data_IF_393160810033
#
_entry.id   IF_393160810033
#
_cell.length_a   1.000
_cell.length_b   1.000
_cell.length_c   1.000
_cell.angle_alpha   90.00
_cell.angle_beta   90.00
_cell.angle_gamma   90.00
#
_symmetry.space_group_name_H-M   'P 1'
#
loop_
_entity.id
_entity.type
_entity.pdbx_description
1 polymer ?
#
# COMPACT_ATOMS: atom_id res chain seq x y z
N UNK A 1 -3.49 36.47 9.30
CA UNK A 1 -4.05 35.89 10.54
C UNK A 1 -4.34 34.51 10.32
N UNK A 2 -2.84 33.72 10.60
CA UNK A 2 -3.10 32.02 10.03
C UNK A 2 -4.06 31.56 12.06
N UNK A 3 -5.05 31.01 11.58
CA UNK A 3 -5.40 30.21 12.49
C UNK A 3 -5.05 28.97 12.57
N UNK A 4 -3.89 28.63 13.56
CA UNK A 4 -3.51 27.04 14.40
C UNK A 4 -4.32 26.71 14.48
N UNK A 5 -5.23 25.42 14.25
CA UNK A 5 -5.97 24.93 14.09
C UNK A 5 -4.98 23.42 14.65
N UNK A 6 -4.81 23.56 16.42
CA UNK A 6 -4.43 22.17 17.38
C UNK A 6 -5.41 22.16 16.70
N UNK A 7 -5.55 20.43 15.95
CA UNK A 7 -6.91 19.46 16.53
C UNK A 7 -5.61 18.67 18.02
N UNK A 8 -6.27 18.42 18.77
CA UNK A 8 -5.86 18.02 19.60
C UNK A 8 -6.36 16.52 19.38
N UNK A 9 -5.49 15.59 18.78
CA UNK A 9 -6.06 14.19 18.47
C UNK A 9 -5.75 13.23 19.13
N UNK A 10 -6.75 13.21 20.24
CA UNK A 10 -7.02 11.69 21.01
C UNK A 10 -7.55 10.59 19.71
N UNK A 11 -6.63 9.70 19.23
CA UNK A 11 -6.53 8.52 18.89
C UNK A 11 -5.51 7.22 18.97
N UNK A 12 -5.96 6.73 19.51
CA UNK A 12 -5.16 5.47 20.11
C UNK A 12 -4.24 4.78 18.88
N UNK A 13 -4.73 5.13 17.90
CA UNK A 13 -4.33 4.04 16.35
C UNK A 13 -4.03 4.90 15.24
N UNK A 14 -3.10 4.22 13.97
CA UNK A 14 -2.67 4.76 13.34
C UNK A 14 -4.15 5.38 12.45
N UNK A 15 -3.83 6.69 11.85
CA UNK A 15 -4.69 7.00 11.34
C UNK A 15 -5.40 6.96 9.73
N UNK A 16 -6.50 5.97 9.37
CA UNK A 16 -6.72 5.68 8.04
C UNK A 16 -6.53 7.46 7.23
N UNK A 17 -5.80 7.13 5.81
CA UNK A 17 -5.82 8.26 5.34
C UNK A 17 -7.43 8.30 4.66
N UNK A 18 -8.47 9.32 5.17
CA UNK A 18 -9.41 10.08 4.65
C UNK A 18 -9.31 10.53 3.27
N UNK A 19 -8.49 10.03 2.46
CA UNK A 19 -8.71 10.86 1.37
C UNK A 19 -10.09 11.52 0.44
N UNK A 20 -10.97 11.18 1.58
CA UNK A 20 -12.34 12.10 0.88
C UNK A 20 -11.98 13.67 1.66
N UNK A 21 -12.04 13.61 2.77
CA UNK A 21 -11.47 14.89 3.70
C UNK A 21 -10.51 15.23 2.90
N UNK A 22 -9.43 14.58 2.88
CA UNK A 22 -8.08 15.42 2.18
C UNK A 22 -8.20 15.88 1.05
N UNK A 23 -8.99 15.80 0.20
CA UNK A 23 -9.38 16.01 -1.02
C UNK A 23 -9.83 17.46 -1.51
N UNK A 24 -10.67 17.50 -0.14
CA UNK A 24 -12.21 18.16 -0.51
C UNK A 24 -12.10 19.17 -0.67
N UNK A 25 -10.71 20.03 -0.77
CA UNK A 25 -10.05 21.80 -1.29
C UNK A 25 -9.22 21.61 -2.71
N UNK A 26 -9.25 20.09 -3.18
CA UNK A 26 -8.33 20.09 -4.26
C UNK A 26 -9.48 19.66 -5.59
N UNK A 27 -8.67 20.67 -6.68
CA UNK A 27 -9.52 20.33 -7.73
C UNK A 27 -9.61 18.87 -8.06
N UNK A 28 -10.56 18.13 -8.51
CA UNK A 28 -10.66 16.90 -8.83
C UNK A 28 -11.37 16.57 -10.04
N UNK A 29 -11.98 15.44 -10.39
CA UNK A 29 -12.28 14.71 -11.27
C UNK A 29 -13.00 12.91 -10.65
N UNK A 30 -13.70 12.69 -10.71
CA UNK A 30 -14.70 12.20 -9.92
C UNK A 30 -15.36 10.84 -10.69
N UNK A 31 -15.30 9.51 -10.33
CA UNK A 31 -15.94 8.40 -11.58
C UNK A 31 -16.79 7.94 -10.22
N UNK A 32 -17.92 8.35 -9.71
CA UNK A 32 -19.05 7.58 -9.01
C UNK A 32 -18.01 7.61 -7.86
N UNK A 33 -18.07 6.85 -6.55
CA UNK A 33 -17.11 6.51 -5.51
C UNK A 33 -16.04 5.99 -5.27
N UNK A 34 -15.79 5.67 -7.07
CA UNK A 34 -14.49 4.66 -7.14
C UNK A 34 -13.56 5.08 -7.40
N UNK A 35 -13.44 6.16 -8.17
CA UNK A 35 -12.01 6.85 -8.93
C UNK A 35 -12.29 8.40 -8.13
N UNK A 36 -11.08 8.81 -7.96
CA UNK A 36 -10.77 10.34 -7.95
C UNK A 36 -9.20 10.10 -8.75
N UNK A 37 -9.42 11.52 -9.88
CA UNK A 37 -8.17 11.75 -10.38
C UNK A 37 -7.78 13.41 -10.17
N UNK A 38 -6.54 13.52 -9.91
CA UNK A 38 -5.69 14.97 -9.30
C UNK A 38 -4.66 15.27 -10.66
N UNK A 39 -4.94 16.51 -10.93
CA UNK A 39 -4.01 17.15 -11.93
C UNK A 39 -3.34 17.93 -11.04
N UNK A 40 -2.10 17.84 -11.29
CA UNK A 40 -0.83 18.68 -10.24
C UNK A 40 -1.74 19.06 -8.95
N UNK A 41 -1.72 17.59 -8.17
CA UNK A 41 -1.70 18.13 -6.65
C UNK A 41 -0.91 18.80 -6.35
N UNK A 42 -1.17 19.99 -5.31
CA UNK A 42 -0.14 20.67 -4.25
C UNK A 42 -0.32 20.01 -2.70
N UNK A 43 0.49 18.91 -3.43
CA UNK A 43 1.20 17.68 -1.53
C UNK A 43 1.51 18.97 -0.85
N UNK A 44 0.74 19.21 -0.29
CA UNK A 44 1.56 20.32 1.22
C UNK A 44 1.89 19.59 2.21
N UNK A 45 2.99 19.96 2.80
CA UNK A 45 3.87 19.20 3.87
C UNK A 45 2.11 18.96 5.08
N UNK A 46 1.28 18.99 4.66
CA UNK A 46 0.21 18.26 5.83
C UNK A 46 0.07 17.07 6.67
N UNK A 47 1.21 16.40 6.13
CA UNK A 47 1.71 14.43 5.73
C UNK A 47 2.35 14.42 7.17
N UNK A 48 2.97 15.47 8.17
CA UNK A 48 4.23 14.89 8.93
C UNK A 48 3.73 13.91 9.64
N UNK A 49 3.08 12.90 9.55
CA UNK A 49 3.39 11.76 10.06
C UNK A 49 2.53 10.76 8.92
N UNK A 50 3.35 9.18 9.89
CA UNK A 50 2.75 7.70 9.21
C UNK A 50 1.62 7.71 8.98
N UNK A 51 0.84 7.57 8.21
CA UNK A 51 -0.35 7.31 7.99
C UNK A 51 -0.68 6.27 7.26
N UNK A 52 -1.71 5.59 7.39
CA UNK A 52 -2.28 3.76 6.45
C UNK A 52 -2.80 4.27 5.21
N UNK A 53 -2.47 3.84 4.40
CA UNK A 53 -3.47 3.50 2.95
C UNK A 53 -5.06 3.02 3.09
N UNK A 54 -5.94 3.04 3.00
CA UNK A 54 -7.18 2.28 2.93
C UNK A 54 -7.54 1.59 1.63
N UNK A 55 -6.76 2.76 0.16
CA UNK A 55 -7.35 2.84 -0.89
C UNK A 55 -5.82 2.09 -2.03
N UNK A 56 -6.02 2.11 -3.36
CA UNK A 56 -4.96 2.00 -3.92
C UNK A 56 -4.60 3.55 -4.46
N UNK A 57 -3.29 3.64 -4.61
CA UNK A 57 -3.24 5.31 -5.33
C UNK A 57 -1.92 5.05 -6.05
N UNK A 58 -2.28 5.86 -7.24
CA UNK A 58 -0.59 5.78 -8.40
C UNK A 58 -0.34 6.98 -8.11
N UNK A 59 0.47 7.80 -8.93
CA UNK A 59 1.07 8.96 -8.70
C UNK A 59 2.45 8.83 -9.82
N UNK A 60 1.60 9.65 -11.13
CA UNK A 60 2.70 9.62 -12.25
C UNK A 60 3.76 10.52 -12.05
N UNK A 61 4.86 10.89 -11.39
CA UNK A 61 5.33 12.33 -10.93
C UNK A 61 6.15 12.59 -12.52
N UNK A 62 5.65 13.97 -12.68
CA UNK A 62 6.51 14.40 -14.26
C UNK A 62 7.47 14.81 -13.69
N UNK A 63 7.80 16.09 -13.13
CA UNK A 63 9.08 16.53 -12.40
C UNK A 63 9.42 16.36 -10.59
N UNK A 64 10.48 16.90 -10.68
CA UNK A 64 10.33 16.96 -9.31
C UNK A 64 11.37 15.43 -8.38
N UNK A 65 11.26 15.44 -7.18
CA UNK A 65 12.17 14.24 -6.45
C UNK A 65 11.35 14.26 -5.05
N UNK A 66 11.14 12.91 -5.07
CA UNK A 66 10.27 12.91 -3.42
C UNK A 66 11.03 11.78 -2.48
N UNK A 67 11.15 11.67 -1.16
CA UNK A 67 11.67 10.92 -0.35
C UNK A 67 10.14 10.79 0.76
N UNK A 68 10.23 9.42 0.76
CA UNK A 68 8.90 8.72 1.37
C UNK A 68 9.73 7.45 1.80
N UNK A 69 9.00 7.19 2.94
CA UNK A 69 9.06 5.21 3.62
C UNK A 69 7.19 4.63 3.45
N UNK A 70 8.17 3.48 2.44
CA UNK A 70 6.02 2.68 2.50
C UNK A 70 6.59 1.64 2.97
N UNK A 71 5.92 1.11 4.41
CA UNK A 71 5.99 0.19 5.69
C UNK A 71 7.50 0.24 6.14
N UNK A 72 7.69 1.75 6.49
CA UNK A 72 9.21 1.80 6.81
C UNK A 72 10.28 1.89 6.27
N UNK A 73 10.01 1.48 4.94
CA UNK A 73 11.56 1.08 4.20
C UNK A 73 11.70 2.54 3.19
N UNK A 74 12.83 2.52 3.46
CA UNK A 74 12.94 4.63 2.44
C UNK A 74 13.07 4.31 0.92
N UNK A 75 12.63 5.14 0.08
CA UNK A 75 12.56 5.11 -1.26
C UNK A 75 13.03 6.67 -1.52
N UNK A 76 13.25 6.85 -2.66
CA UNK A 76 13.44 7.82 -3.42
C UNK A 76 12.80 8.22 -4.87
N UNK A 77 12.06 8.73 -4.88
CA UNK A 77 11.24 8.79 -6.22
C UNK A 77 11.91 10.11 -6.73
N UNK A 78 12.69 9.78 -8.47
CA UNK A 78 12.96 11.21 -9.30
C UNK A 78 12.31 10.97 -10.26
N UNK A 79 11.40 12.12 -11.17
CA UNK A 79 10.83 12.05 -12.73
C UNK A 79 12.03 11.53 -13.26
N UNK A 80 11.30 11.14 -14.38
CA UNK A 80 9.24 10.78 -14.52
C UNK A 80 9.97 9.45 -13.79
N UNK A 81 8.54 8.63 -12.83
CA UNK A 81 8.32 7.50 -12.51
C UNK A 81 7.29 7.35 -12.24
N UNK A 82 6.77 6.35 -11.97
CA UNK A 82 5.06 6.18 -11.11
C UNK A 82 5.55 5.48 -10.43
N UNK A 83 4.80 6.62 -8.86
CA UNK A 83 4.89 6.18 -7.74
C UNK A 83 3.43 5.10 -7.34
N UNK A 84 3.69 3.98 -6.53
CA UNK A 84 2.45 3.08 -6.10
C UNK A 84 2.29 2.51 -4.71
N UNK A 85 0.98 3.02 -4.40
CA UNK A 85 1.08 2.94 -2.76
C UNK A 85 -0.35 2.12 -2.61
N UNK A 86 -0.87 0.91 -2.04
CA UNK A 86 -1.99 -0.24 -1.92
C UNK A 86 -2.26 -0.01 -0.69
N UNK A 87 -3.36 -1.07 -0.25
CA UNK A 87 -4.26 -1.06 0.71
C UNK A 87 -3.32 -1.57 1.71
N UNK A 88 -3.36 -0.92 2.94
CA UNK A 88 -2.54 -1.59 4.12
C UNK A 88 -1.18 -1.04 4.00
N UNK A 89 -0.64 -0.79 3.79
CA UNK A 89 0.77 -0.03 3.34
C UNK A 89 0.80 1.55 3.92
N UNK A 90 1.59 1.56 5.24
CA UNK A 90 1.75 2.64 6.02
C UNK A 90 2.85 3.77 5.24
N UNK A 91 2.56 4.88 4.54
CA UNK A 91 3.08 6.17 3.89
C UNK A 91 3.52 6.75 5.18
N UNK A 92 4.80 7.24 4.65
CA UNK A 92 5.41 9.26 5.16
C UNK A 92 6.25 9.44 4.81
N UNK A 93 6.22 10.73 4.18
CA UNK A 93 6.56 11.38 3.77
C UNK A 93 7.78 12.28 4.15
N UNK A 94 8.75 12.50 3.76
CA UNK A 94 9.94 12.94 4.66
C UNK A 94 10.54 14.23 3.54
N UNK A 95 10.44 14.56 2.58
CA UNK A 95 10.98 15.23 1.56
C UNK A 95 10.41 15.57 0.15
N UNK A 96 9.91 16.47 -0.14
CA UNK A 96 9.03 16.81 -1.53
C UNK A 96 9.72 17.90 -1.88
N UNK A 97 10.42 18.46 -3.43
CA UNK A 97 11.04 19.28 -4.13
C UNK A 97 9.87 20.11 -4.42
N UNK A 98 9.88 21.78 -4.66
CA UNK A 98 9.54 22.75 -5.14
C UNK A 98 8.42 22.32 -6.41
N UNK A 99 9.28 21.77 -7.43
CA UNK A 99 8.88 21.76 -8.69
C UNK A 99 8.39 20.36 -8.64
N UNK A 100 7.79 19.22 -7.64
CA UNK A 100 7.01 18.12 -7.37
C UNK A 100 5.57 18.16 -8.17
N UNK A 101 5.79 17.86 -9.59
CA UNK A 101 4.45 17.57 -9.85
C UNK A 101 3.86 16.50 -10.94
N UNK A 102 2.64 16.25 -10.93
CA UNK A 102 2.55 14.80 -12.08
C UNK A 102 0.59 14.61 -12.00
N UNK A 103 0.61 13.39 -11.71
CA UNK A 103 -1.24 13.19 -12.02
C UNK A 103 -1.32 11.52 -11.34
N UNK A 104 -2.09 12.25 -9.88
CA UNK A 104 -2.63 11.36 -8.93
C UNK A 104 -3.78 10.61 -9.49
N UNK A 105 -3.84 9.28 -8.73
CA UNK A 105 -5.00 8.34 -9.46
C UNK A 105 -5.32 7.54 -7.99
N UNK A 106 -6.55 7.88 -7.69
CA UNK A 106 -6.87 6.57 -6.04
C UNK A 106 -8.06 6.26 -6.56
N UNK A 107 -7.93 4.76 -6.24
CA UNK A 107 -8.89 3.64 -6.43
C UNK A 107 -9.78 3.36 -5.57
N UNK A 108 -11.04 3.53 -5.04
CA UNK A 108 -11.55 2.30 -4.09
C UNK A 108 -11.27 1.26 -4.08
N UNK A 109 -11.13 1.31 -2.47
CA UNK A 109 -10.64 -0.88 -2.42
C UNK A 109 -12.16 -1.71 -3.10
N UNK A 110 -13.36 -1.19 -3.39
CA UNK A 110 -14.07 -1.95 -4.08
C UNK A 110 -13.74 -2.24 -5.63
N UNK A 111 -13.61 -1.08 -5.91
CA UNK A 111 -13.00 -0.75 -7.59
C UNK A 111 -11.97 -1.71 -7.86
N UNK A 112 -10.87 -1.71 -6.81
CA UNK A 112 -9.56 -2.30 -7.15
C UNK A 112 -9.97 -3.54 -7.12
N UNK A 113 -10.86 -3.64 -6.11
CA UNK A 113 -10.86 -5.83 -5.80
C UNK A 113 -11.82 -6.29 -7.04
N UNK A 114 -12.16 -5.00 -7.96
CA UNK A 114 -13.07 -5.46 -8.77
C UNK A 114 -12.30 -5.83 -10.55
N UNK A 115 -11.12 -4.97 -10.20
CA UNK A 115 -10.49 -5.23 -11.07
C UNK A 115 -9.39 -6.70 -10.90
N UNK A 116 -9.29 -7.34 -9.78
CA UNK A 116 -8.50 -8.35 -9.58
C UNK A 116 -9.58 -10.07 -9.47
N UNK A 117 -10.96 -9.56 -9.31
CA UNK A 117 -12.04 -10.30 -8.97
C UNK A 117 -12.15 -11.50 -9.87
N UNK A 118 -11.21 -11.06 -11.03
CA UNK A 118 -12.69 -11.76 -12.18
C UNK A 118 -11.03 -12.77 -12.67
N UNK A 119 -10.15 -12.58 -12.34
CA UNK A 119 -8.36 -13.78 -12.85
C UNK A 119 -8.04 -13.66 -11.63
N UNK A 120 -7.10 -14.81 -11.41
CA UNK A 120 -6.22 -15.00 -11.03
C UNK A 120 -4.72 -14.66 -11.38
N UNK A 121 -5.06 -14.17 -12.76
CA UNK A 121 -4.19 -13.85 -13.48
C UNK A 121 -3.58 -12.07 -13.51
N UNK A 122 -4.21 -11.39 -12.42
CA UNK A 122 -3.89 -10.16 -12.24
C UNK A 122 -3.26 -9.92 -10.98
N UNK A 123 -3.09 -11.10 -9.98
CA UNK A 123 -2.16 -11.25 -8.97
C UNK A 123 -0.55 -10.64 -9.03
N UNK A 124 0.12 -11.75 -10.33
CA UNK A 124 1.29 -10.56 -10.39
C UNK A 124 1.76 -9.19 -10.46
N UNK A 125 0.76 -8.43 -10.86
CA UNK A 125 1.27 -7.45 -11.18
C UNK A 125 0.63 -6.94 -9.90
N UNK A 126 -0.35 -6.83 -9.02
CA UNK A 126 -0.42 -5.78 -7.86
C UNK A 126 0.84 -6.68 -6.79
N UNK A 127 1.60 -7.65 -7.47
CA UNK A 127 2.75 -8.21 -6.33
C UNK A 127 4.39 -7.35 -6.45
N UNK A 128 3.96 -7.42 -8.03
CA UNK A 128 4.81 -6.02 -8.83
C UNK A 128 5.08 -4.70 -7.84
N UNK A 129 3.93 -4.40 -8.06
CA UNK A 129 3.51 -2.95 -7.78
C UNK A 129 3.71 -3.08 -6.24
N UNK A 130 3.52 -4.02 -5.12
CA UNK A 130 3.61 -3.82 -3.87
C UNK A 130 5.00 -4.03 -3.37
N UNK A 131 6.13 -4.69 -3.92
CA UNK A 131 7.19 -5.03 -4.32
C UNK A 131 8.05 -3.60 -4.46
N UNK A 132 7.68 -2.89 -5.75
CA UNK A 132 7.90 -2.26 -6.82
C UNK A 132 7.57 -0.44 -6.56
N UNK A 133 7.53 0.30 -5.21
CA UNK A 133 6.82 1.19 -5.04
C UNK A 133 7.13 2.37 -5.83
N UNK A 134 8.59 2.61 -6.24
CA UNK A 134 8.86 3.45 -7.31
C UNK A 134 9.21 2.87 -8.52
N UNK A 135 8.41 2.87 -9.83
CA UNK A 135 9.00 2.45 -11.05
C UNK A 135 9.41 3.37 -11.92
N UNK A 136 10.70 3.61 -12.24
CA UNK A 136 11.10 4.91 -13.16
C UNK A 136 10.47 4.66 -15.11
N UNK A 137 10.10 5.36 -15.45
CA UNK A 137 9.61 5.67 -16.46
C UNK A 137 10.16 6.47 -17.52
N UNK A 138 10.50 5.52 -19.02
CA UNK A 138 10.97 6.27 -20.03
C UNK A 138 9.78 7.37 -20.34
N UNK A 139 10.38 7.82 -21.81
CA UNK A 139 9.49 8.94 -22.65
C UNK A 139 7.75 8.58 -23.11
N UNK A 140 8.34 7.43 -23.56
CA UNK A 140 7.10 6.38 -24.58
C UNK A 140 5.91 6.63 -23.46
N UNK A 141 6.91 5.76 -22.33
CA UNK A 141 5.61 5.06 -21.12
C UNK A 141 5.12 6.13 -20.51
N UNK A 142 5.65 7.24 -19.87
CA UNK A 142 5.14 8.51 -19.60
C UNK A 142 4.31 8.85 -20.21
N UNK A 143 3.75 8.70 -21.63
CA UNK A 143 3.13 9.57 -22.89
C UNK A 143 2.27 8.69 -22.60
N UNK A 144 1.83 7.30 -22.68
CA UNK A 144 1.08 6.74 -22.71
C UNK A 144 0.43 6.95 -21.55
N UNK A 145 0.88 6.97 -19.96
CA UNK A 145 0.40 7.18 -18.74
C UNK A 145 -0.55 8.48 -18.81
N UNK A 146 0.17 9.54 -19.53
CA UNK A 146 -0.62 11.03 -19.39
C UNK A 146 -1.68 10.66 -20.67
N UNK A 147 -1.59 9.98 -21.36
CA UNK A 147 -2.88 9.67 -22.33
C UNK A 147 -4.10 9.02 -21.65
N UNK A 148 -3.57 7.96 -20.96
CA UNK A 148 -4.63 7.16 -20.04
C UNK A 148 -4.96 8.13 -18.63
N UNK A 149 -4.56 9.16 -17.94
CA UNK A 149 -5.06 9.92 -16.89
C UNK A 149 -6.16 11.16 -17.70
N UNK A 150 -5.78 11.31 -18.91
CA UNK A 150 -6.52 11.98 -19.63
C UNK A 150 -7.86 11.67 -20.12
N UNK A 151 -7.98 10.30 -20.95
CA UNK A 151 -9.16 9.57 -21.57
C UNK A 151 -9.90 9.39 -19.78
N UNK A 152 -9.88 8.42 -18.63
CA UNK A 152 -10.17 8.86 -17.31
C UNK A 152 -11.21 9.87 -16.80
N UNK A 153 -10.07 11.11 -17.08
CA UNK A 153 -10.91 12.77 -16.96
C UNK A 153 -11.95 12.61 -17.55
N UNK A 154 -11.66 12.60 -19.42
CA UNK A 154 -13.41 12.49 -20.04
C UNK A 154 -14.48 11.65 -19.56
N UNK A 155 -13.95 10.79 -19.16
CA UNK A 155 -14.86 9.75 -18.12
C UNK A 155 -15.72 10.26 -17.20
N UNK A 156 -14.73 10.98 -16.54
CA UNK A 156 -15.35 11.97 -15.14
C UNK A 156 -16.28 12.98 -15.81
N UNK A 157 -16.34 13.78 -17.06
CA UNK A 157 -17.21 14.58 -17.52
C UNK A 157 -18.19 14.30 -17.93
N UNK A 158 -18.06 12.77 -18.07
CA UNK A 158 -19.19 12.02 -19.30
C UNK A 158 -20.02 11.56 -18.29
N UNK A 159 -21.07 12.12 -17.24
CA UNK A 159 -21.93 11.40 -16.47
C UNK A 159 -22.85 10.45 -17.07
N UNK A 160 -23.95 10.86 -17.75
CA UNK A 160 -24.71 9.96 -18.21
C UNK A 160 -24.49 8.90 -19.30
N UNK A 161 -22.99 8.47 -19.50
CA UNK A 161 -22.48 7.64 -19.95
C UNK A 161 -22.76 6.29 -19.18
N UNK A 162 -23.43 5.53 -20.04
CA UNK A 162 -24.44 4.27 -19.62
C UNK A 162 -23.79 2.92 -19.12
N UNK A 163 -22.92 2.78 -19.86
CA UNK A 163 -21.29 1.95 -19.64
C UNK A 163 -20.32 2.75 -18.72
N UNK A 164 -20.39 3.72 -18.38
CA UNK A 164 -18.59 4.51 -17.49
C UNK A 164 -18.19 3.49 -17.16
N UNK A 165 -18.41 3.33 -15.78
CA UNK A 165 -18.00 2.35 -15.12
C UNK A 165 -17.28 1.35 -15.56
N UNK A 166 -17.70 0.08 -16.25
CA UNK A 166 -17.34 -0.90 -17.11
C UNK A 166 -16.34 -0.23 -18.17
N UNK A 167 -16.32 0.62 -18.69
CA UNK A 167 -15.68 1.30 -19.67
C UNK A 167 -14.21 1.88 -19.08
N UNK A 168 -14.38 2.68 -17.94
CA UNK A 168 -13.43 2.74 -16.97
C UNK A 168 -12.67 1.63 -16.42
N UNK A 169 -12.96 0.52 -16.16
CA UNK A 169 -12.75 -0.76 -15.69
C UNK A 169 -11.67 -1.28 -16.75
N UNK A 170 -12.25 -1.72 -17.71
CA UNK A 170 -11.56 -1.88 -19.03
C UNK A 170 -10.08 -1.03 -19.47
N UNK A 171 -10.62 0.18 -19.59
CA UNK A 171 -9.39 1.35 -19.41
C UNK A 171 -8.36 1.06 -18.63
N UNK A 172 -8.80 1.00 -17.21
CA UNK A 172 -7.94 0.72 -16.16
C UNK A 172 -6.87 -0.39 -16.50
N UNK A 173 -7.22 -1.85 -16.96
CA UNK A 173 -6.79 -3.19 -17.00
C UNK A 173 -6.30 -2.58 -18.17
N UNK A 174 -6.26 -2.32 -19.24
CA UNK A 174 -5.78 -2.05 -20.42
C UNK A 174 -4.60 -1.29 -20.11
N UNK A 175 -4.14 0.05 -19.45
CA UNK A 175 -3.42 0.53 -18.84
C UNK A 175 -2.68 -0.54 -18.34
N UNK A 176 -3.19 -1.19 -17.07
CA UNK A 176 -2.04 -1.85 -16.20
C UNK A 176 -1.24 -2.94 -16.71
N UNK A 177 -2.08 -3.74 -18.11
CA UNK A 177 -1.48 -4.41 -19.11
C UNK A 177 -0.65 -3.69 -19.98
N UNK A 178 -1.03 -2.37 -20.65
CA UNK A 178 -0.16 -2.01 -21.65
C UNK A 178 0.73 -1.14 -21.00
N UNK A 179 1.05 -0.78 -20.41
CA UNK A 179 2.05 -0.16 -18.96
C UNK A 179 2.87 -0.61 -18.79
N UNK A 180 3.24 -1.84 -19.64
CA UNK A 180 3.85 -3.75 -19.17
C UNK A 180 5.25 -3.57 -19.73
N UNK A 181 5.71 -2.89 -20.26
CA UNK A 181 7.39 -2.62 -20.48
C UNK A 181 8.16 -2.43 -19.22
N UNK A 182 7.49 -2.61 -18.17
CA UNK A 182 8.64 -2.66 -16.67
C UNK A 182 8.01 -4.23 -16.08
N UNK A 183 7.61 -5.08 -16.81
CA UNK A 183 6.71 -6.23 -16.66
C UNK A 183 7.86 -7.31 -16.29
N UNK A 184 7.66 -8.50 -15.31
CA UNK A 184 8.58 -9.84 -15.75
C UNK A 184 7.30 -10.71 -16.20
N UNK A 185 5.91 -10.35 -16.91
CA UNK A 185 4.83 -10.73 -17.48
C UNK A 185 5.18 -10.91 -18.68
N UNK A 186 6.09 -10.17 -19.46
CA UNK A 186 6.90 -10.62 -20.99
C UNK A 186 7.03 -12.57 -21.51
N UNK A 187 7.26 -12.92 -20.06
CA UNK A 187 7.07 -14.57 -20.33
C UNK A 187 5.67 -14.95 -19.76
N UNK A 188 5.49 -15.54 -20.88
CA UNK A 188 3.96 -16.41 -20.78
C UNK A 188 4.26 -17.48 -19.49
N UNK A 189 4.36 -17.32 -18.18
CA UNK A 189 4.68 -17.99 -16.93
C UNK A 189 3.25 -17.85 -16.20
N UNK A 190 2.87 -19.38 -16.72
CA UNK A 190 1.89 -19.63 -16.43
C UNK A 190 2.03 -19.91 -14.46
N UNK A 191 1.27 -19.19 -13.82
CA UNK A 191 1.53 -18.49 -11.88
C UNK A 191 1.55 -20.54 -11.66
N UNK A 192 2.37 -20.87 -11.39
CA UNK A 192 2.44 -22.11 -10.29
C UNK A 192 1.27 -22.15 -8.98
N UNK A 193 0.79 -23.50 -9.04
CA UNK A 193 0.08 -23.32 -7.64
C UNK A 193 0.53 -23.22 -6.36
N UNK A 194 1.87 -23.39 -6.23
CA UNK A 194 2.54 -23.03 -5.34
C UNK A 194 3.42 -21.72 -5.31
N UNK A 195 3.19 -20.69 -6.06
CA UNK A 195 3.35 -19.21 -6.07
C UNK A 195 1.33 -18.98 -5.51
N UNK A 196 0.61 -19.28 -6.13
CA UNK A 196 -0.80 -19.01 -5.50
C UNK A 196 -0.86 -19.58 -4.19
N UNK A 197 -0.22 -20.21 -3.55
CA UNK A 197 -0.54 -20.18 -2.11
C UNK A 197 0.22 -19.67 -1.28
N UNK A 198 1.54 -19.08 -1.88
CA UNK A 198 2.45 -18.49 -1.26
C UNK A 198 1.64 -16.70 -1.39
N UNK A 199 0.75 -16.70 -2.48
CA UNK A 199 -0.16 -15.23 -2.36
C UNK A 199 -1.02 -15.17 -1.19
N UNK A 200 -2.10 -16.35 -1.33
CA UNK A 200 -2.71 -16.88 -0.20
C UNK A 200 -2.58 -16.75 1.16
N UNK A 201 -1.62 -16.88 1.51
CA UNK A 201 -0.80 -17.13 2.76
C UNK A 201 -0.42 -15.83 3.08
N UNK A 202 0.20 -14.91 1.82
CA UNK A 202 0.86 -13.67 2.24
C UNK A 202 -0.37 -12.75 2.79
N UNK A 203 -1.96 -12.91 1.65
CA UNK A 203 -2.99 -12.48 1.82
C UNK A 203 -3.87 -11.90 3.74
N UNK A 204 -3.72 -13.37 4.08
CA UNK A 204 -4.42 -14.35 5.05
C UNK A 204 -2.86 -13.35 6.28
N UNK A 205 -1.43 -13.28 6.01
CA UNK A 205 -0.65 -12.91 6.94
C UNK A 205 -1.19 -11.24 7.50
N UNK A 206 -1.53 -10.01 6.03
CA UNK A 206 -1.61 -8.83 6.21
C UNK A 206 -3.50 -8.85 7.14
N UNK A 207 -3.92 -9.46 6.76
CA UNK A 207 -5.32 -9.50 7.26
C UNK A 207 -5.59 -10.09 8.86
N UNK A 208 -4.32 -10.75 9.01
CA UNK A 208 -4.78 -11.77 10.45
C UNK A 208 -3.17 -11.39 11.64
N UNK A 209 -2.36 -10.74 10.96
CA UNK A 209 -0.90 -10.69 12.09
C UNK A 209 -1.22 -9.67 12.89
N UNK A 210 -2.14 -8.60 13.23
CA UNK A 210 -2.44 -8.35 14.65
C UNK A 210 -2.79 -9.50 15.31
N UNK A 211 -4.07 -10.30 14.98
CA UNK A 211 -4.24 -11.09 16.26
C UNK A 211 -4.00 -12.67 16.35
N UNK A 212 -3.09 -13.04 14.90
CA UNK A 212 -2.87 -14.52 14.64
C UNK A 212 -1.26 -14.53 14.31
N UNK A 213 -0.93 -15.10 15.28
CA UNK A 213 0.96 -15.54 14.80
C UNK A 213 1.63 -16.39 14.62
N UNK A 214 0.56 -17.94 15.15
CA UNK A 214 0.87 -19.34 14.25
C UNK A 214 0.94 -19.17 12.87
N UNK A 215 1.45 -20.40 12.75
CA UNK A 215 1.25 -20.83 11.15
C UNK A 215 0.39 -21.75 11.18
N UNK A 216 0.08 -22.08 11.95
CA UNK A 216 -0.82 -23.33 12.15
C UNK A 216 -2.52 -22.75 11.68
N UNK A 217 -2.53 -21.59 12.15
CA UNK A 217 -3.88 -20.78 12.39
C UNK A 217 -4.10 -20.46 10.61
N UNK A 218 -2.69 -19.83 9.96
CA UNK A 218 -3.04 -19.93 8.34
C UNK A 218 -3.28 -21.09 7.43
N UNK A 219 -2.44 -22.34 8.24
CA UNK A 219 -2.65 -23.41 7.24
C UNK A 219 -3.84 -23.94 7.52
N UNK A 220 -4.75 -23.54 8.70
CA UNK A 220 -6.00 -24.36 8.86
C UNK A 220 -7.09 -23.85 7.75
N UNK A 221 -6.69 -21.99 7.72
CA UNK A 221 -7.14 -21.18 6.55
C UNK A 221 -7.17 -21.71 5.26
N UNK A 222 -5.85 -22.07 5.25
CA UNK A 222 -5.96 -22.40 3.26
C UNK A 222 -6.12 -24.03 3.31
N UNK A 223 -6.58 -24.43 4.29
CA UNK A 223 -6.79 -26.43 4.53
C UNK A 223 -5.97 -27.00 4.01
N UNK A 224 -4.95 -26.64 4.45
CA UNK A 224 -3.51 -27.48 3.98
C UNK A 224 -2.62 -27.92 5.58
N UNK A 225 -1.80 -29.06 5.40
CA UNK A 225 -0.93 -28.93 6.53
C UNK A 225 0.13 -27.76 7.07
N UNK A 226 0.41 -27.23 8.04
CA UNK A 226 1.51 -26.50 8.74
C UNK A 226 2.87 -27.09 8.03
N UNK A 227 2.67 -28.23 8.37
CA UNK A 227 4.07 -28.64 7.26
C UNK A 227 4.43 -28.48 5.81
N UNK A 228 3.25 -28.52 5.39
CA UNK A 228 3.41 -28.41 4.09
C UNK A 228 3.50 -26.77 3.20
N UNK A 229 2.54 -26.04 4.01
CA UNK A 229 2.66 -24.55 3.68
C UNK A 229 3.71 -23.90 4.33
N UNK A 230 4.72 -24.67 5.22
CA UNK A 230 6.08 -23.77 6.04
C UNK A 230 7.01 -24.50 5.09
N UNK A 231 6.74 -25.90 3.94
CA UNK A 231 7.74 -26.03 3.25
C UNK A 231 7.49 -25.65 1.43
N UNK A 232 6.48 -24.79 0.91
CA UNK A 232 5.63 -24.64 0.12
C UNK A 232 6.47 -23.12 0.03
N UNK A 233 6.22 -21.84 1.04
CA UNK A 233 6.14 -21.01 1.27
C UNK A 233 8.14 -20.67 1.10
N UNK A 234 8.60 -21.68 1.90
CA UNK A 234 10.22 -21.42 2.06
C UNK A 234 10.97 -21.69 0.41
N UNK A 235 10.46 -22.90 -0.15
CA UNK A 235 10.94 -23.25 -1.13
C UNK A 235 10.51 -22.04 -2.55
N UNK A 236 9.32 -21.26 -2.36
CA UNK A 236 8.95 -20.52 -3.30
C UNK A 236 9.06 -19.34 -3.21
N UNK A 237 9.49 -18.95 -1.74
CA UNK A 237 9.61 -17.38 -1.50
C UNK A 237 11.41 -16.80 -1.32
N UNK A 238 11.98 -17.94 -0.63
CA UNK A 238 13.06 -18.56 -0.47
C UNK A 238 13.41 -18.03 0.96
N UNK A 239 12.30 -18.03 1.99
CA UNK A 239 12.41 -17.37 3.41
C UNK A 239 11.17 -18.36 4.12
N UNK A 240 11.52 -18.13 5.10
CA UNK A 240 10.51 -18.93 6.35
C UNK A 240 9.25 -18.24 6.35
N UNK A 241 8.15 -19.19 6.62
CA UNK A 241 6.52 -18.68 6.58
C UNK A 241 6.91 -17.80 8.22
N UNK A 242 6.86 -18.16 9.01
CA UNK A 242 7.16 -17.33 10.27
C UNK A 242 7.77 -15.82 9.88
N UNK A 243 9.04 -15.71 9.37
CA UNK A 243 9.64 -14.68 8.98
C UNK A 243 8.67 -13.52 8.17
N UNK A 244 7.88 -13.71 7.62
CA UNK A 244 6.72 -13.31 7.02
C UNK A 244 5.62 -12.61 7.89
N UNK A 245 5.22 -13.39 9.22
CA UNK A 245 4.38 -13.19 10.05
C UNK A 245 5.11 -11.99 11.24
N UNK A 246 6.48 -12.54 11.39
CA UNK A 246 7.21 -11.65 12.27
C UNK A 246 7.32 -10.09 11.82
N UNK A 247 7.71 -10.03 10.33
CA UNK A 247 8.20 -8.92 9.41
C UNK A 247 6.44 -7.95 9.96
N UNK A 248 5.32 -8.83 9.48
CA UNK A 248 4.11 -7.99 9.19
C UNK A 248 3.54 -7.65 10.82
N UNK A 249 3.87 -8.27 11.75
CA UNK A 249 3.11 -7.96 13.39
C UNK A 249 4.80 -6.60 13.71
N UNK A 250 5.64 -6.54 13.07
CA UNK A 250 7.03 -5.73 13.57
C UNK A 250 6.75 -4.54 13.05
N UNK A 251 6.57 -4.89 11.50
CA UNK A 251 6.05 -3.34 10.88
C UNK A 251 4.74 -2.62 11.63
N UNK A 252 3.99 -3.56 12.59
CA UNK A 252 2.19 -2.66 12.77
C UNK A 252 2.89 -2.29 14.22
N UNK A 253 3.85 -3.22 14.72
CA UNK A 253 4.15 -2.79 16.12
C UNK A 253 5.00 -0.94 16.09
N UNK A 254 6.13 -1.01 14.83
CA UNK A 254 6.70 -0.05 14.89
C UNK A 254 6.31 1.17 14.68
N UNK A 255 4.95 0.96 13.38
CA UNK A 255 4.36 2.06 12.87
C UNK A 255 3.40 2.55 14.38
N UNK A 256 2.81 1.64 15.08
CA UNK A 256 1.85 2.40 16.43
C UNK A 256 3.14 3.06 17.46
N UNK A 257 3.86 2.80 17.75
CA UNK A 257 5.20 3.22 18.58
C UNK A 257 6.10 4.21 17.72
N UNK A 258 5.76 4.87 16.99
CA UNK A 258 6.09 6.12 16.36
C UNK A 258 4.80 6.65 15.83
N UNK A 259 3.66 6.64 15.52
CA UNK A 259 2.58 7.48 14.74
C UNK A 259 1.62 7.77 16.11
N UNK A 260 1.38 6.90 17.21
CA UNK A 260 0.57 6.82 18.44
C UNK A 260 0.91 7.45 19.53
N UNK A 261 -0.13 8.07 20.81
CA UNK A 261 0.90 8.42 21.74
C UNK A 261 0.71 7.20 22.96
N UNK A 262 -0.33 6.00 22.13
CA UNK A 262 -0.24 4.38 23.12
C UNK A 262 1.16 3.82 24.17
N UNK A 263 0.93 3.85 24.78
CA UNK A 263 1.67 3.19 26.22
C UNK A 263 2.50 1.49 25.70
N UNK A 264 3.69 1.24 26.13
CA UNK A 264 3.67 -0.28 25.60
C UNK A 264 3.04 -1.29 25.98
N UNK A 265 2.20 -0.89 26.60
CA UNK A 265 1.27 -2.07 27.34
C UNK A 265 0.10 -2.12 26.20
N UNK A 266 -0.45 -0.70 26.10
CA UNK A 266 -1.67 -0.35 25.10
C UNK A 266 -1.34 -1.69 23.68
N UNK A 267 -0.37 -1.15 23.49
CA UNK A 267 0.50 -1.91 21.86
C UNK A 267 0.36 -3.04 22.07
N UNK A 268 0.53 -3.59 23.36
CA UNK A 268 0.87 -4.63 23.34
C UNK A 268 -0.32 -5.64 23.71
N UNK A 269 -1.43 -4.83 23.94
CA UNK A 269 -2.99 -5.33 23.82
C UNK A 269 -3.67 -5.26 22.48
N UNK A 270 -3.35 -4.26 22.15
CA UNK A 270 -3.68 -4.10 20.47
C UNK A 270 -3.00 -4.75 19.30
N UNK A 271 -1.97 -5.23 19.96
CA UNK A 271 -1.00 -6.62 18.89
C UNK A 271 -1.36 -7.95 19.46
N UNK A 272 -2.83 -8.14 20.30
CA UNK A 272 -3.00 -9.67 20.83
C UNK A 272 -1.72 -10.23 21.92
N UNK A 273 -0.64 -9.25 22.34
CA UNK A 273 0.26 -10.24 23.35
C UNK A 273 -0.17 -10.51 24.59
N UNK A 274 -0.07 -11.85 25.14
CA UNK A 274 -0.16 -12.37 26.36
C UNK A 274 0.21 -11.48 27.78
N UNK A 275 1.29 -10.59 27.41
CA UNK A 275 1.49 -9.50 28.18
C UNK A 275 2.77 -8.79 27.76
N UNK A 276 2.99 -7.17 28.19
CA UNK A 276 3.44 -6.47 27.90
C UNK A 276 4.88 -6.70 27.67
N UNK A 277 5.66 -8.07 28.59
CA UNK A 277 6.92 -8.58 28.73
C UNK A 277 7.00 -9.79 27.79
N UNK A 278 6.04 -10.19 26.92
CA UNK A 278 6.35 -11.09 26.12
C UNK A 278 6.28 -9.89 24.48
N UNK A 279 5.61 -9.39 24.60
CA UNK A 279 5.62 -8.02 23.49
C UNK A 279 6.85 -7.92 23.10
N UNK A 280 7.61 -7.39 24.84
CA UNK A 280 9.35 -6.85 24.67
C UNK A 280 10.02 -7.58 24.53
N UNK A 281 9.64 -8.90 24.50
CA UNK A 281 10.71 -9.75 24.18
C UNK A 281 10.91 -10.28 22.52
N UNK A 282 9.54 -10.38 22.10
CA UNK A 282 9.32 -10.75 20.38
C UNK A 282 10.01 -9.63 19.83
N UNK A 283 9.93 -8.11 19.95
CA UNK A 283 10.02 -6.84 19.23
C UNK A 283 11.13 -7.17 19.21
N UNK A 284 12.33 -7.38 20.42
CA UNK A 284 13.89 -7.21 20.59
C UNK A 284 14.36 -8.31 19.80
N UNK A 285 13.85 -9.41 20.15
CA UNK A 285 13.99 -10.75 19.15
C UNK A 285 13.91 -10.30 17.85
N UNK A 286 13.27 -9.65 16.91
CA UNK A 286 12.95 -9.63 15.59
C UNK A 286 13.48 -8.36 15.35
N UNK A 287 13.82 -7.57 16.08
CA UNK A 287 14.18 -6.22 15.46
C UNK A 287 15.69 -5.33 16.08
N UNK A 288 15.95 -6.41 17.08
CA UNK A 288 17.40 -6.16 17.64
C UNK A 288 17.63 -5.23 18.72
N UNK A 289 16.32 -4.61 19.03
CA UNK A 289 16.25 -3.54 19.96
C UNK A 289 14.96 -3.54 20.39
N UNK A 290 14.54 -2.75 22.16
CA UNK A 290 13.27 -3.14 22.91
C UNK A 290 11.87 -1.95 22.30
N UNK A 291 10.74 -2.29 22.68
CA UNK A 291 9.90 -1.80 22.01
C UNK A 291 10.45 0.06 22.36
N UNK A 292 10.63 0.37 23.92
CA UNK A 292 10.93 1.66 24.63
C UNK A 292 12.13 2.47 23.78
N UNK A 293 13.01 1.54 23.59
CA UNK A 293 14.33 2.36 23.04
C UNK A 293 14.17 3.13 21.49
N UNK A 294 12.91 1.43 20.69
CA UNK A 294 13.22 1.66 19.36
C UNK A 294 11.95 3.36 19.42
N UNK A 295 11.31 3.62 20.70
CA UNK A 295 9.78 4.68 20.82
C UNK A 295 11.16 5.99 21.01
N UNK A 296 11.73 6.20 21.75
CA UNK A 296 12.43 7.13 21.69
C UNK A 296 13.88 7.33 21.58
N UNK A 297 14.18 6.16 19.92
CA UNK A 297 14.91 6.82 18.85
C UNK A 297 14.34 7.89 18.03
N UNK A 298 12.99 8.84 17.64
CA UNK A 298 12.55 9.71 16.74
C UNK A 298 12.41 11.15 17.76
#
# INVERSE_FOLDING_TARGET
MQKNICMSIKSENILPFNWRTELENIESYTIDDDIILVDNPVITSTFNFPFRMDVSAGFVCIRGTSEYSVNLKPYTATAPCLITILPGQILEYKYISDDFTGLFVILSPKFADSLISNTSEHLPLFNFFRENPVIPLDKVVLGRMIGFFELLKQMAQEKNHPYRLETVRYLTLAFLYGAGDFHPLSENRKISHQEMLVENFMNLVRTHHKKQRELRFYAKKMTISPKYLSKVIKETSGRPANDWIDDHVTLEAKALLKSTNMNIQQISEELNFPSQSFFGKYFKRVTGMSPSEYKGKG
#
